data_IF_718258400282
#
_entry.id   IF_718258400282
#
_cell.length_a   1.000
_cell.length_b   1.000
_cell.length_c   1.000
_cell.angle_alpha   90.00
_cell.angle_beta   90.00
_cell.angle_gamma   90.00
#
_symmetry.space_group_name_H-M   'P 1'
#
loop_
_entity.id
_entity.type
_entity.pdbx_description
1 polymer ?
#
# COMPACT_ATOMS: atom_id res chain seq x y z
N UNK A 1 14.35 -15.43 7.43
CA UNK A 1 14.41 -13.87 8.28
C UNK A 1 13.16 -13.62 7.84
N UNK A 2 12.85 -13.05 9.06
CA UNK A 2 11.44 -12.24 9.31
C UNK A 2 11.95 -10.56 9.63
N UNK A 3 11.48 -9.40 8.84
CA UNK A 3 11.35 -8.22 9.55
C UNK A 3 10.10 -7.33 9.31
N UNK A 4 9.96 -6.25 10.21
CA UNK A 4 8.78 -5.48 10.21
C UNK A 4 9.73 -4.02 9.79
N UNK A 5 9.13 -3.50 8.92
CA UNK A 5 9.42 -2.17 8.40
C UNK A 5 8.09 -1.27 8.78
N UNK A 6 8.51 -0.01 9.01
CA UNK A 6 7.53 1.35 9.24
C UNK A 6 7.73 2.46 8.86
N UNK A 7 6.97 3.17 8.34
CA UNK A 7 6.84 4.36 7.59
C UNK A 7 5.50 5.33 8.16
N UNK A 8 5.70 6.33 8.55
CA UNK A 8 4.42 6.81 9.06
C UNK A 8 4.46 8.34 8.22
N UNK A 9 3.21 8.94 7.19
CA UNK A 9 3.15 10.38 7.03
C UNK A 9 2.03 10.87 7.44
N UNK A 10 1.98 11.97 7.48
CA UNK A 10 1.15 13.08 8.04
C UNK A 10 0.62 14.11 6.98
N UNK A 11 -0.47 13.63 6.53
CA UNK A 11 -0.97 14.25 5.74
C UNK A 11 -2.35 15.44 5.77
N UNK A 12 -2.57 16.28 5.15
CA UNK A 12 -3.79 17.28 5.04
C UNK A 12 -4.81 16.43 4.33
N UNK A 13 -6.34 16.47 5.32
CA UNK A 13 -7.36 15.90 4.59
C UNK A 13 -7.94 15.26 5.78
N UNK A 14 -9.18 14.78 5.96
CA UNK A 14 -9.85 14.14 6.76
C UNK A 14 -9.53 12.75 6.54
N UNK A 15 -9.22 11.91 7.95
CA UNK A 15 -9.43 10.46 7.75
C UNK A 15 -10.23 9.78 6.64
N UNK A 16 -11.75 10.26 6.46
CA UNK A 16 -12.73 9.78 5.52
C UNK A 16 -12.47 9.86 4.43
N UNK A 17 -11.41 10.99 4.11
CA UNK A 17 -11.01 11.13 2.55
C UNK A 17 -10.37 10.31 2.34
N UNK A 18 -9.24 10.31 2.67
CA UNK A 18 -7.90 9.35 2.74
C UNK A 18 -8.47 7.95 3.04
N UNK A 19 -9.23 7.62 3.29
CA UNK A 19 -9.91 6.25 3.77
C UNK A 19 -10.64 5.73 2.26
N UNK A 20 -11.33 6.66 1.75
CA UNK A 20 -12.01 6.30 0.58
C UNK A 20 -11.01 6.07 -0.75
N UNK A 21 -10.07 6.88 -0.49
CA UNK A 21 -9.01 6.81 -1.76
C UNK A 21 -8.27 5.31 -1.35
N UNK A 22 -8.40 4.76 -0.50
CA UNK A 22 -6.96 3.16 0.11
C UNK A 22 -8.40 1.94 0.12
N UNK A 23 -9.26 2.54 0.58
CA UNK A 23 -10.30 1.40 0.50
C UNK A 23 -11.12 0.96 -1.08
N UNK A 24 -10.84 1.71 -1.97
CA UNK A 24 -11.31 1.69 -3.16
C UNK A 24 -9.97 0.52 -3.45
N UNK A 25 -9.43 -0.43 -3.39
CA UNK A 25 -8.33 -1.20 -3.45
C UNK A 25 -7.70 -1.41 -4.75
N UNK A 26 -8.60 -2.26 -5.98
CA UNK A 26 -8.24 -2.17 -7.09
C UNK A 26 -8.08 -0.89 -7.71
N UNK A 27 -8.89 0.06 -6.98
CA UNK A 27 -8.63 1.97 -7.90
C UNK A 27 -7.48 2.53 -7.51
N UNK A 28 -6.20 3.04 -8.36
CA UNK A 28 -5.16 3.45 -7.89
C UNK A 28 -5.19 4.33 -8.93
N UNK A 29 -6.21 4.68 -9.63
CA UNK A 29 -5.59 6.18 -10.75
C UNK A 29 -5.28 7.85 -10.29
N UNK A 30 -5.21 7.54 -8.95
CA UNK A 30 -4.80 9.10 -8.73
C UNK A 30 -3.19 8.50 -8.19
N UNK A 31 -2.75 7.61 -8.33
CA UNK A 31 -1.39 7.55 -8.26
C UNK A 31 -0.44 7.35 -9.31
N UNK A 32 0.57 8.57 -9.49
CA UNK A 32 1.49 8.84 -10.42
C UNK A 32 2.35 7.90 -11.19
N UNK A 33 2.78 7.27 -10.43
CA UNK A 33 3.50 5.76 -11.05
C UNK A 33 2.54 4.22 -11.98
N UNK A 34 0.88 4.93 -11.60
CA UNK A 34 0.06 3.57 -11.78
C UNK A 34 -0.43 3.78 -13.20
N UNK A 35 0.04 3.26 -14.48
CA UNK A 35 -0.54 3.38 -15.66
C UNK A 35 -1.99 3.14 -15.73
N UNK A 36 -2.42 2.02 -14.96
CA UNK A 36 -3.20 1.07 -15.25
C UNK A 36 -3.99 0.06 -13.80
N UNK A 37 -4.62 0.34 -13.24
CA UNK A 37 -4.95 -0.31 -12.05
C UNK A 37 -7.24 -1.46 -12.54
N UNK A 38 -6.80 -2.56 -12.25
CA UNK A 38 -7.91 -3.10 -12.09
C UNK A 38 -8.30 -4.48 -11.01
N UNK A 39 -9.67 -4.37 -11.07
CA UNK A 39 -9.35 -5.89 -10.39
C UNK A 39 -9.41 -7.21 -11.47
N UNK A 40 -8.42 -8.12 -10.67
CA UNK A 40 -7.75 -9.10 -11.53
C UNK A 40 -8.60 -10.20 -10.99
N UNK A 41 -9.16 -11.00 -9.89
CA UNK A 41 -10.03 -11.44 -9.62
C UNK A 41 -10.50 -11.18 -7.96
N UNK A 42 -11.75 -12.28 -7.91
CA UNK A 42 -12.33 -11.92 -6.71
C UNK A 42 -13.51 -10.74 -6.78
N UNK A 43 -14.13 -10.37 -5.58
CA UNK A 43 -15.21 -9.30 -5.35
C UNK A 43 -14.71 -8.12 -5.31
N UNK A 44 -15.30 -6.48 -5.70
CA UNK A 44 -14.30 -5.51 -5.45
C UNK A 44 -15.22 -5.18 -3.75
N UNK A 45 -14.41 -4.90 -2.96
CA UNK A 45 -14.24 -4.19 -2.15
C UNK A 45 -14.67 -5.29 -0.81
N UNK A 46 -14.20 -6.56 -0.96
CA UNK A 46 -14.12 -7.99 -0.11
C UNK A 46 -12.98 -8.10 0.16
N UNK A 47 -12.94 -9.33 1.02
CA UNK A 47 -11.44 -9.69 1.74
C UNK A 47 -11.50 -10.82 0.39
N UNK A 48 -10.40 -10.78 -0.10
CA UNK A 48 -10.17 -11.83 -1.05
C UNK A 48 -9.48 -11.06 -2.92
N UNK A 49 -9.91 -9.80 -2.85
CA UNK A 49 -9.99 -9.08 -4.13
C UNK A 49 -8.43 -9.43 -4.22
N UNK A 50 -8.27 -9.15 -5.66
CA UNK A 50 -6.98 -9.39 -6.37
C UNK A 50 -7.05 -8.05 -7.37
N UNK A 51 -6.04 -7.42 -7.35
CA UNK A 51 -5.75 -6.08 -7.70
C UNK A 51 -4.75 -6.10 -8.66
N UNK A 52 -4.46 -5.84 -10.05
CA UNK A 52 -3.51 -5.85 -11.17
C UNK A 52 -3.16 -4.10 -11.09
N UNK A 53 -1.56 -4.30 -10.92
CA UNK A 53 -1.70 -2.76 -11.34
C UNK A 53 -0.37 -2.70 -12.23
N UNK A 54 -0.42 -1.94 -13.81
CA UNK A 54 0.54 -1.89 -14.20
C UNK A 54 1.24 -0.37 -14.15
N UNK A 55 2.39 -0.44 -13.76
CA UNK A 55 3.55 0.40 -13.48
C UNK A 55 3.97 1.40 -14.38
N UNK A 56 4.73 2.48 -14.09
CA UNK A 56 5.11 3.08 -15.30
C UNK A 56 6.58 2.51 -15.98
N UNK A 57 7.19 2.25 -15.44
CA UNK A 57 8.26 1.60 -15.65
C UNK A 57 8.34 0.05 -16.64
N UNK A 58 6.85 -0.22 -16.59
CA UNK A 58 6.59 -1.02 -17.48
C UNK A 58 6.00 -2.91 -17.01
N UNK A 59 6.43 -2.44 -15.56
CA UNK A 59 6.16 -3.85 -14.75
C UNK A 59 4.99 -3.81 -14.15
N UNK A 60 4.49 -4.87 -13.76
CA UNK A 60 3.02 -5.82 -13.27
C UNK A 60 3.09 -5.29 -11.92
N UNK A 61 1.96 -5.26 -10.87
CA UNK A 61 2.62 -5.99 -9.49
C UNK A 61 0.76 -6.56 -9.16
N UNK A 62 0.86 -7.37 -8.45
CA UNK A 62 -0.73 -7.91 -8.26
C UNK A 62 -0.70 -7.81 -7.31
N UNK A 63 -1.71 -7.92 -5.97
CA UNK A 63 -2.10 -8.00 -4.50
C UNK A 63 -3.18 -8.37 -4.11
N UNK A 64 -3.29 -8.88 -3.23
CA UNK A 64 -4.58 -9.30 -2.72
C UNK A 64 -4.55 -8.99 -1.20
N UNK A 65 -5.86 -8.44 -1.29
CA UNK A 65 -6.93 -7.93 -0.16
C UNK A 65 -6.96 -9.19 0.93
N UNK A 66 -6.02 -8.97 1.95
CA UNK A 66 -6.43 -10.04 3.00
C UNK A 66 -7.11 -9.48 4.12
N UNK A 67 -7.50 -8.22 4.53
CA UNK A 67 -7.82 -7.48 5.82
C UNK A 67 -8.31 -5.99 5.01
N UNK A 68 -10.15 -5.56 5.54
CA UNK A 68 -10.50 -4.53 5.55
C UNK A 68 -11.44 -4.41 6.30
N UNK A 69 -11.18 -3.01 7.21
CA UNK A 69 -11.52 -2.75 8.91
C UNK A 69 -12.26 -1.16 8.46
N UNK A 70 -13.65 -1.33 7.84
CA UNK A 70 -13.61 0.37 7.49
C UNK A 70 -13.53 0.87 9.02
N UNK A 71 -14.29 0.30 9.79
CA UNK A 71 -14.77 1.49 11.46
C UNK A 71 -13.10 1.60 11.62
N UNK A 72 -12.32 0.98 11.90
CA UNK A 72 -10.53 1.14 12.32
C UNK A 72 -10.23 1.67 10.84
N UNK A 73 -10.66 1.89 10.11
CA UNK A 73 -9.40 2.55 8.89
C UNK A 73 -8.37 1.97 8.46
N UNK A 74 -8.55 0.39 8.57
CA UNK A 74 -6.93 -0.56 8.68
C UNK A 74 -7.32 -1.18 7.62
N UNK A 75 -6.23 -1.86 5.95
CA UNK A 75 -6.22 -3.02 5.42
C UNK A 75 -5.41 -3.50 5.76
N UNK A 76 -5.08 -4.63 5.03
CA UNK A 76 -3.94 -5.72 4.96
C UNK A 76 -3.94 -6.06 3.56
N UNK A 77 -2.63 -6.07 2.96
CA UNK A 77 -2.83 -7.04 1.52
C UNK A 77 -1.15 -7.60 1.70
N UNK A 78 -1.12 -8.35 0.40
CA UNK A 78 0.04 -9.43 0.03
C UNK A 78 0.54 -9.52 -1.23
N UNK A 79 1.42 -9.97 -1.57
CA UNK A 79 1.65 -9.72 -3.55
C UNK A 79 1.37 -11.28 -3.49
N UNK A 80 0.67 -10.82 -4.69
CA UNK A 80 0.26 -12.50 -5.36
C UNK A 80 0.99 -12.79 -6.52
N UNK A 81 1.94 -13.98 -6.78
CA UNK A 81 2.24 -14.20 -7.34
C UNK A 81 4.15 -13.64 -7.43
N UNK A 82 4.86 -13.18 -8.66
CA UNK A 82 6.55 -12.71 -8.46
C UNK A 82 6.21 -11.64 -7.60
N UNK A 83 6.74 -11.26 -6.75
CA UNK A 83 7.00 -10.05 -6.00
C UNK A 83 7.58 -9.29 -6.57
N UNK A 84 7.45 -7.53 -6.52
CA UNK A 84 8.45 -6.72 -6.94
C UNK A 84 9.65 -6.30 -6.60
N UNK A 85 9.90 -6.77 -4.91
CA UNK A 85 10.89 -6.89 -3.77
C UNK A 85 11.51 -8.33 -3.31
N UNK A 86 12.74 -8.56 -3.24
CA UNK A 86 12.80 -9.78 -2.73
C UNK A 86 12.55 -10.43 -1.89
N UNK A 87 10.87 -10.67 -1.82
CA UNK A 87 10.39 -11.04 0.00
C UNK A 87 10.19 -12.83 -0.60
N UNK A 88 10.17 -13.64 0.22
CA UNK A 88 9.28 -15.35 0.09
C UNK A 88 8.11 -14.89 0.71
N UNK A 89 7.17 -13.96 1.60
CA UNK A 89 6.15 -13.37 2.07
C UNK A 89 6.21 -11.83 2.29
N UNK A 90 4.93 -11.56 2.19
CA UNK A 90 4.50 -10.13 2.59
C UNK A 90 2.93 -10.08 3.36
N UNK A 91 3.48 -9.19 3.92
CA UNK A 91 2.06 -9.07 4.63
C UNK A 91 1.99 -7.25 4.72
N UNK A 92 1.41 -6.46 4.13
CA UNK A 92 1.22 -4.76 4.39
C UNK A 92 0.19 -4.35 4.85
N UNK A 93 0.46 -3.44 5.89
CA UNK A 93 -1.07 -3.05 6.76
C UNK A 93 -1.01 -1.16 6.96
N UNK A 94 -1.90 -1.09 6.25
CA UNK A 94 -2.09 0.51 6.07
C UNK A 94 -2.97 1.03 7.18
N UNK A 95 -2.87 1.60 8.05
CA UNK A 95 -3.94 2.04 9.08
C UNK A 95 -3.87 3.86 8.89
N UNK A 96 -5.19 4.58 9.34
CA UNK A 96 -4.87 5.84 9.59
C UNK A 96 -5.52 6.10 10.88
N UNK A 97 -4.98 7.64 11.42
CA UNK A 97 -5.30 7.74 12.49
C UNK A 97 -5.51 9.29 12.51
N UNK A 98 -6.33 9.97 13.39
CA UNK A 98 -6.43 11.58 12.96
C UNK A 98 -5.76 12.43 13.66
N UNK A 99 -4.98 13.30 13.14
CA UNK A 99 -3.57 14.15 13.81
C UNK A 99 -3.87 15.12 13.59
N UNK A 100 -4.26 16.17 14.81
CA UNK A 100 -4.87 17.22 14.44
C UNK A 100 -5.03 18.11 13.67
N UNK A 101 -6.49 17.59 13.03
CA UNK A 101 -6.88 17.86 11.64
C UNK A 101 -6.31 17.56 10.74
N UNK A 102 -5.51 16.97 10.87
CA UNK A 102 -5.02 15.91 9.58
C UNK A 102 -5.02 14.63 9.70
N UNK A 103 -4.47 13.78 8.98
CA UNK A 103 -4.65 12.41 9.33
C UNK A 103 -2.68 11.57 9.29
N UNK A 104 -2.63 10.94 10.41
CA UNK A 104 -1.40 10.06 10.14
C UNK A 104 -1.56 8.74 9.47
N UNK A 105 -0.92 8.86 8.41
CA UNK A 105 -1.05 7.04 7.77
C UNK A 105 0.06 6.38 8.00
N UNK A 106 0.12 5.06 8.93
CA UNK A 106 1.16 4.15 8.75
C UNK A 106 1.19 3.00 8.04
N UNK A 107 2.26 2.60 7.52
CA UNK A 107 2.36 1.35 6.61
C UNK A 107 3.32 0.60 7.72
N UNK A 108 3.19 -0.40 7.80
CA UNK A 108 4.12 -1.80 8.37
C UNK A 108 3.95 -2.89 7.35
N UNK A 109 5.24 -3.47 6.96
CA UNK A 109 5.27 -4.55 6.10
C UNK A 109 6.36 -5.50 7.02
N UNK A 110 5.51 -6.55 6.63
CA UNK A 110 5.54 -7.92 7.86
C UNK A 110 6.70 -8.48 5.98
N UNK A 111 7.46 -8.89 6.28
CA UNK A 111 8.44 -9.51 5.04
C UNK A 111 8.98 -10.93 5.59
N UNK A 112 9.28 -12.30 4.72
CA UNK A 112 10.05 -13.08 4.47
C UNK A 112 11.35 -12.70 3.75
N UNK A 113 12.60 -12.55 4.28
CA UNK A 113 13.66 -12.34 3.55
C UNK A 113 14.71 -13.38 3.50
N UNK A 114 15.49 -13.87 2.43
CA UNK A 114 16.45 -14.81 2.73
C UNK A 114 17.75 -14.36 3.31
N UNK A 115 18.01 -12.90 3.08
CA UNK A 115 19.36 -12.88 4.07
C UNK A 115 19.16 -11.15 4.69
N UNK A 116 20.40 -10.57 4.87
CA UNK A 116 20.77 -9.07 5.12
C UNK A 116 20.52 -8.33 4.63
N UNK A 117 21.30 -8.37 3.37
CA UNK A 117 21.08 -7.71 1.73
C UNK A 117 19.70 -7.80 0.86
N UNK A 118 19.07 -8.82 1.30
CA UNK A 118 17.48 -8.74 1.35
C UNK A 118 16.65 -7.85 2.15
N UNK A 119 16.93 -8.19 3.14
CA UNK A 119 16.24 -7.16 4.16
C UNK A 119 16.69 -5.89 4.02
N UNK A 120 17.96 -5.21 4.36
CA UNK A 120 18.13 -3.81 3.66
C UNK A 120 17.54 -2.84 2.47
N UNK A 121 17.54 -4.34 1.18
CA UNK A 121 17.01 -3.80 -0.20
C UNK A 121 15.48 -3.51 0.43
N UNK A 122 14.97 -4.08 0.98
CA UNK A 122 13.22 -4.44 1.17
C UNK A 122 12.60 -3.06 1.72
N UNK A 123 13.90 -3.11 2.80
CA UNK A 123 13.57 -1.72 3.99
C UNK A 123 13.65 -0.46 3.37
N UNK A 124 14.57 -0.71 2.75
CA UNK A 124 15.11 0.62 1.92
C UNK A 124 14.02 1.30 0.86
N UNK A 125 13.39 0.55 -0.12
CA UNK A 125 12.58 0.53 -0.99
C UNK A 125 11.31 0.95 -0.28
N UNK A 126 11.42 0.15 0.48
CA UNK A 126 9.25 0.44 1.21
C UNK A 126 9.61 1.86 1.52
N UNK A 127 10.82 2.46 2.81
CA UNK A 127 10.33 3.31 3.52
C UNK A 127 11.27 4.36 2.88
N UNK A 128 11.79 4.42 2.04
CA UNK A 128 12.28 5.62 1.01
C UNK A 128 12.21 6.06 -0.08
N UNK A 129 11.33 5.10 -0.87
CA UNK A 129 10.87 4.90 -2.09
C UNK A 129 9.34 4.47 -2.41
N UNK A 130 8.92 3.76 -2.30
CA UNK A 130 7.41 3.34 -2.41
C UNK A 130 6.56 3.82 -1.45
N UNK A 131 6.38 3.89 -0.62
CA UNK A 131 5.29 4.39 0.72
C UNK A 131 5.66 5.95 0.70
N UNK A 132 6.69 6.65 0.77
CA UNK A 132 6.61 7.81 0.52
C UNK A 132 5.99 8.22 -0.86
N UNK A 133 6.19 7.78 -1.72
CA UNK A 133 5.90 8.09 -3.19
C UNK A 133 4.44 8.01 -3.19
N UNK A 134 3.58 6.65 -2.40
CA UNK A 134 2.41 6.77 -1.93
C UNK A 134 1.42 8.22 -1.44
N UNK A 135 2.57 8.55 -0.46
CA UNK A 135 1.88 9.45 0.71
C UNK A 135 1.76 11.09 -0.43
N UNK A 136 2.90 11.10 -1.03
CA UNK A 136 2.96 12.15 -2.13
C UNK A 136 1.65 12.22 -2.79
N UNK A 137 1.68 10.93 -3.61
CA UNK A 137 0.28 11.01 -4.38
C UNK A 137 -1.15 11.20 -3.79
N UNK A 138 -1.41 10.63 -2.57
CA UNK A 138 -2.65 11.17 -1.97
C UNK A 138 -2.15 12.61 -1.24
N UNK A 139 -1.05 13.17 -0.70
CA UNK A 139 -0.98 14.76 -0.72
C UNK A 139 -1.91 15.54 -2.17
N UNK A 140 -1.26 15.36 -2.83
CA UNK A 140 -1.57 15.69 -4.92
C UNK A 140 -3.18 15.59 -4.99
N UNK A 141 -3.90 14.38 -5.04
CA UNK A 141 -4.84 14.07 -4.79
C UNK A 141 -5.93 14.75 -3.96
N UNK A 142 -5.53 15.10 -2.55
CA UNK A 142 -6.63 15.75 -2.02
C UNK A 142 -6.76 16.87 -1.88
N UNK A 143 -5.38 17.65 -2.42
CA UNK A 143 -4.92 19.15 -2.51
C UNK A 143 -5.42 19.85 -3.36
N UNK A 144 -6.38 18.64 -4.23
CA UNK A 144 -7.40 19.37 -5.76
C UNK A 144 -8.78 20.20 -5.79
#
# INVERSE_FOLDING_TARGET
MDITVEYTAVIDGNPQAVWQLLAAFEDMHWHPQVNGSQLASGISGRVGAVRELSLTDGSTVTERLDELDHTRMTLTYSFQGDPPIPVSTSRTTISLQPADGQTAITWQGDYGVADSDAADLVTRVSREMVWPATAQALKTVLGR
#
